data_IF_107473864187
#
_entry.id   IF_107473864187
#
_cell.length_a   1.000
_cell.length_b   1.000
_cell.length_c   1.000
_cell.angle_alpha   90.00
_cell.angle_beta   90.00
_cell.angle_gamma   90.00
#
_symmetry.space_group_name_H-M   'P 1'
#
loop_
_entity.id
_entity.type
_entity.pdbx_description
1 polymer ?
#
# COMPACT_ATOMS: atom_id res chain seq x y z
N UNK A 1 -25.45 -30.42 -1.36
CA UNK A 1 -24.92 -31.18 -2.44
C UNK A 1 -23.47 -30.36 -2.72
N UNK A 2 -22.83 -30.95 -2.49
CA UNK A 2 -21.36 -30.01 -2.56
C UNK A 2 -20.82 -30.34 -3.82
N UNK A 3 -20.89 -29.15 -4.54
CA UNK A 3 -20.11 -28.70 -6.11
C UNK A 3 -18.47 -29.31 -6.00
N UNK A 4 -18.33 -30.36 -6.71
CA UNK A 4 -16.70 -30.53 -6.88
C UNK A 4 -16.37 -29.64 -7.69
N UNK A 5 -15.45 -29.26 -7.10
CA UNK A 5 -14.74 -28.25 -7.48
C UNK A 5 -13.59 -28.55 -8.46
N UNK A 6 -13.30 -27.96 -9.84
CA UNK A 6 -12.82 -28.60 -11.03
C UNK A 6 -11.47 -28.02 -10.85
N UNK A 7 -10.62 -28.39 -11.29
CA UNK A 7 -8.93 -27.59 -11.32
C UNK A 7 -9.06 -26.54 -12.23
N UNK A 8 -9.72 -26.48 -12.97
CA UNK A 8 -9.76 -25.09 -13.56
C UNK A 8 -10.51 -24.03 -12.42
N UNK A 9 -11.85 -24.69 -12.25
CA UNK A 9 -12.38 -23.49 -10.84
C UNK A 9 -11.74 -23.20 -10.17
N UNK A 10 -10.47 -23.80 -9.77
CA UNK A 10 -9.96 -23.64 -8.40
C UNK A 10 -8.21 -22.76 -9.05
N UNK A 11 -8.00 -22.54 -10.48
CA UNK A 11 -7.47 -21.57 -11.04
C UNK A 11 -7.91 -20.58 -10.89
N UNK A 12 -9.22 -19.91 -11.09
CA UNK A 12 -9.68 -19.18 -11.33
C UNK A 12 -9.73 -18.46 -10.18
N UNK A 13 -10.46 -19.03 -9.03
CA UNK A 13 -10.32 -18.45 -7.85
C UNK A 13 -8.86 -17.93 -7.07
N UNK A 14 -7.89 -19.00 -7.78
CA UNK A 14 -6.48 -18.41 -7.43
C UNK A 14 -6.16 -17.01 -7.93
N UNK A 15 -6.26 -16.91 -8.86
CA UNK A 15 -6.53 -15.77 -10.12
C UNK A 15 -7.22 -14.71 -9.85
N UNK A 16 -8.57 -14.99 -9.27
CA UNK A 16 -9.49 -13.98 -8.67
C UNK A 16 -8.66 -13.27 -7.31
N UNK A 17 -8.71 -14.16 -5.92
CA UNK A 17 -7.75 -13.95 -4.94
C UNK A 17 -6.77 -13.46 -5.03
N UNK A 18 -5.87 -13.17 -6.23
CA UNK A 18 -4.24 -13.01 -6.53
C UNK A 18 -4.06 -11.33 -6.47
N UNK A 19 -5.66 -11.22 -7.85
CA UNK A 19 -6.26 -9.79 -8.34
C UNK A 19 -6.76 -9.06 -7.34
N UNK A 20 -7.97 -9.59 -7.02
CA UNK A 20 -8.16 -8.78 -5.38
C UNK A 20 -10.04 -8.62 -6.03
N UNK A 21 -10.13 -9.70 -7.09
CA UNK A 21 -11.34 -9.28 -8.05
C UNK A 21 -13.00 -9.74 -6.91
N UNK A 22 -13.29 -9.16 -5.82
CA UNK A 22 -13.90 -9.21 -4.87
C UNK A 22 -15.84 -10.08 -5.23
N UNK A 23 -16.02 -9.18 -5.99
CA UNK A 23 -17.24 -9.31 -6.47
C UNK A 23 -17.41 -10.32 -7.02
N UNK A 24 -16.86 -10.75 -8.35
CA UNK A 24 -16.76 -12.54 -8.78
C UNK A 24 -16.62 -13.30 -7.59
N UNK A 25 -15.19 -13.08 -6.75
CA UNK A 25 -15.00 -14.08 -5.78
C UNK A 25 -16.22 -14.39 -4.72
N UNK A 26 -17.21 -13.83 -4.32
CA UNK A 26 -18.28 -13.59 -3.32
C UNK A 26 -19.03 -14.04 -3.88
N UNK A 27 -19.38 -13.70 -5.32
CA UNK A 27 -20.41 -14.76 -5.83
C UNK A 27 -19.99 -16.58 -6.67
N UNK A 28 -18.65 -16.73 -6.18
CA UNK A 28 -18.76 -17.68 -6.55
C UNK A 28 -18.29 -18.45 -5.46
N UNK A 29 -18.08 -18.31 -3.81
CA UNK A 29 -17.96 -18.93 -2.94
C UNK A 29 -18.95 -18.69 -2.09
N UNK A 30 -19.69 -17.67 -1.60
CA UNK A 30 -21.14 -17.88 -0.50
C UNK A 30 -20.03 -17.71 0.72
N UNK A 31 -19.24 -17.00 1.17
CA UNK A 31 -18.42 -16.81 2.45
C UNK A 31 -17.22 -15.68 2.10
N UNK A 32 -17.05 -13.98 2.89
CA UNK A 32 -16.33 -13.23 2.83
C UNK A 32 -15.46 -13.81 3.23
N UNK A 33 -13.89 -14.54 2.51
CA UNK A 33 -12.26 -14.26 3.61
C UNK A 33 -11.98 -13.15 3.65
N UNK A 34 -11.82 -12.85 5.34
CA UNK A 34 -11.96 -11.79 6.04
C UNK A 34 -10.57 -11.21 5.33
N UNK A 35 -9.59 -12.08 5.06
CA UNK A 35 -7.98 -11.60 4.39
C UNK A 35 -8.48 -10.82 2.66
N UNK A 36 -9.17 -11.61 2.30
CA UNK A 36 -9.69 -10.84 1.05
C UNK A 36 -10.20 -9.10 1.09
N UNK A 37 -11.35 -9.13 2.04
CA UNK A 37 -11.67 -8.03 2.35
C UNK A 37 -10.92 -6.96 2.70
N UNK A 38 -9.78 -7.57 3.69
CA UNK A 38 -8.63 -6.45 4.20
C UNK A 38 -8.18 -6.22 2.67
N UNK A 39 -7.60 -6.98 2.25
CA UNK A 39 -6.39 -6.83 0.86
C UNK A 39 -7.37 -5.65 -0.14
N UNK A 40 -8.64 -5.81 -0.09
CA UNK A 40 -9.14 -4.95 -1.12
C UNK A 40 -9.10 -3.81 -0.46
N UNK A 41 -9.72 -3.39 1.08
CA UNK A 41 -9.57 -1.99 1.78
C UNK A 41 -8.22 -1.76 1.70
N UNK A 42 -7.04 -1.90 1.98
CA UNK A 42 -6.14 -1.75 1.44
C UNK A 42 -5.62 -1.31 -0.06
N UNK A 43 -5.85 -2.04 -1.31
CA UNK A 43 -5.95 -1.80 -2.33
C UNK A 43 -6.60 -0.20 -2.44
N UNK A 44 -7.99 -0.20 -1.97
CA UNK A 44 -8.63 0.68 -2.56
C UNK A 44 -8.23 2.39 -1.50
N UNK A 45 -7.88 2.13 -0.67
CA UNK A 45 -7.04 3.36 0.25
C UNK A 45 -5.57 3.56 -0.40
N UNK A 46 -5.04 2.72 -0.66
CA UNK A 46 -3.35 3.02 -1.12
C UNK A 46 -3.28 3.27 -2.74
N UNK A 47 -4.06 2.82 -3.61
CA UNK A 47 -4.69 3.60 -4.81
C UNK A 47 -5.10 4.58 -5.10
N UNK A 48 -6.42 5.34 -3.80
CA UNK A 48 -6.50 6.44 -4.04
C UNK A 48 -5.52 7.42 -2.91
N UNK A 49 -4.33 7.49 -2.49
CA UNK A 49 -3.51 8.67 -2.24
C UNK A 49 -3.54 8.39 -0.62
N UNK A 50 -4.60 7.66 0.00
CA UNK A 50 -5.65 7.61 1.46
C UNK A 50 -4.11 6.48 2.36
N UNK A 51 -2.66 6.78 1.91
CA UNK A 51 -1.73 6.09 3.19
C UNK A 51 -1.76 6.08 4.17
N UNK A 52 -2.56 7.35 5.02
CA UNK A 52 -2.78 7.11 5.98
C UNK A 52 -3.16 5.88 6.80
N UNK A 53 -5.08 6.39 6.72
CA UNK A 53 -5.75 5.03 6.31
C UNK A 53 -5.25 3.50 6.30
N UNK A 54 -4.42 2.88 5.15
CA UNK A 54 -4.01 1.71 5.24
C UNK A 54 -2.89 1.28 5.71
N UNK A 55 -2.05 2.46 6.53
CA UNK A 55 -1.03 2.59 7.60
C UNK A 55 -1.74 2.17 9.01
N UNK A 56 -2.93 2.84 8.98
CA UNK A 56 -3.65 1.96 10.25
C UNK A 56 -4.50 0.86 10.00
N UNK A 57 -4.57 0.60 8.99
CA UNK A 57 -5.78 -0.63 8.75
C UNK A 57 -4.30 -1.79 8.88
N UNK A 58 -3.05 -1.54 8.67
CA UNK A 58 -2.36 -2.25 8.66
C UNK A 58 -1.52 -2.72 10.10
N UNK A 59 -1.42 -1.94 11.01
CA UNK A 59 -1.43 -1.78 12.18
C UNK A 59 -2.26 -2.23 13.22
N UNK A 60 -3.48 -1.89 12.82
CA UNK A 60 -4.64 -2.95 13.68
C UNK A 60 -4.22 -3.99 13.12
N UNK A 61 -3.94 -4.78 11.88
CA UNK A 61 -4.37 -6.21 11.81
C UNK A 61 -2.57 -6.82 12.21
N UNK A 62 -1.34 -6.10 11.85
CA UNK A 62 -0.59 -6.64 12.32
C UNK A 62 0.15 -5.43 13.20
N UNK A 63 0.55 -5.58 14.49
CA UNK A 63 0.95 -4.45 15.30
C UNK A 63 2.53 -4.33 15.69
N UNK A 64 3.10 -5.46 15.02
CA UNK A 64 4.33 -5.78 14.98
C UNK A 64 5.08 -5.38 13.25
N UNK A 65 4.48 -4.68 12.55
CA UNK A 65 4.54 -4.64 11.01
C UNK A 65 6.14 -3.47 10.58
N UNK A 66 6.28 -2.71 11.57
CA UNK A 66 7.51 -1.39 11.63
C UNK A 66 8.47 -2.31 12.10
N UNK A 67 8.58 -3.48 12.86
CA UNK A 67 10.00 -4.09 13.21
C UNK A 67 9.78 -5.25 12.27
N UNK A 68 8.66 -5.81 11.92
CA UNK A 68 8.83 -7.08 10.70
C UNK A 68 9.10 -7.20 9.44
N UNK A 69 8.62 -5.57 8.67
CA UNK A 69 8.83 -5.11 7.67
C UNK A 69 9.04 -3.55 7.41
N UNK A 70 10.04 -3.07 8.01
CA UNK A 70 10.84 -1.85 8.08
C UNK A 70 10.48 -1.46 7.27
N UNK A 71 11.50 -1.69 5.82
CA UNK A 71 11.21 -1.20 4.31
C UNK A 71 10.33 -0.48 3.71
N UNK A 72 8.89 -1.92 3.81
CA UNK A 72 7.54 -1.23 3.49
C UNK A 72 7.47 -0.26 4.09
N UNK A 73 7.31 -0.31 5.31
CA UNK A 73 6.65 1.40 6.18
C UNK A 73 7.24 2.36 5.76
N UNK A 74 8.79 2.56 5.65
CA UNK A 74 9.90 3.56 5.47
C UNK A 74 8.46 3.78 3.51
N UNK A 75 8.78 2.80 2.47
CA UNK A 75 8.24 2.89 1.56
C UNK A 75 6.72 3.61 1.47
N UNK A 76 5.96 3.05 2.62
CA UNK A 76 4.48 3.71 3.18
C UNK A 76 5.16 4.92 3.54
N UNK A 77 5.67 5.46 4.54
CA UNK A 77 5.99 7.04 5.11
C UNK A 77 6.40 7.96 3.60
N UNK A 78 7.39 7.34 2.65
CA UNK A 78 7.77 8.06 1.11
C UNK A 78 6.42 8.23 0.61
N UNK A 79 5.84 7.29 0.36
CA UNK A 79 4.28 7.50 -0.56
C UNK A 79 3.45 8.59 0.27
N UNK A 80 3.28 8.62 1.72
CA UNK A 80 2.62 9.46 2.53
C UNK A 80 3.09 11.03 2.31
N UNK A 81 4.59 11.34 2.17
CA UNK A 81 4.75 12.69 1.86
C UNK A 81 4.80 13.14 0.64
N UNK A 82 4.75 11.82 -0.50
CA UNK A 82 4.46 12.48 -1.78
C UNK A 82 2.89 12.97 -1.84
N UNK A 83 2.33 12.31 -1.34
CA UNK A 83 0.84 12.74 -1.26
C UNK A 83 0.21 13.92 -0.93
N UNK A 84 1.11 14.06 0.62
CA UNK A 84 0.99 15.36 1.05
C UNK A 84 1.25 16.80 0.07
N UNK A 85 2.46 16.25 -0.43
CA UNK A 85 3.11 17.03 -2.05
C UNK A 85 2.00 17.79 -2.89
N UNK A 86 1.45 16.39 -3.82
CA UNK A 86 0.27 16.61 -4.66
C UNK A 86 -0.82 17.12 -4.10
N UNK A 87 -1.34 16.79 -2.58
CA UNK A 87 -2.33 17.70 -2.19
C UNK A 87 -2.40 19.20 -2.03
N UNK A 88 -0.95 19.58 -2.00
CA UNK A 88 -0.90 21.12 -2.33
C UNK A 88 -0.56 21.36 -0.75
N UNK A 89 0.16 20.43 0.44
CA UNK A 89 0.14 20.39 1.41
C UNK A 89 1.50 20.57 1.91
N UNK A 90 2.75 21.35 1.14
CA UNK A 90 3.80 20.97 1.51
C UNK A 90 4.27 21.38 2.67
N UNK A 91 3.54 22.10 3.63
CA UNK A 91 3.77 22.29 5.46
C UNK A 91 3.97 21.04 5.80
N UNK A 92 2.85 20.51 5.84
CA UNK A 92 2.72 19.38 6.05
C UNK A 92 3.32 18.16 6.05
N UNK A 93 3.79 18.37 4.87
CA UNK A 93 4.91 17.04 4.31
C UNK A 93 6.32 17.39 5.12
N UNK A 94 6.66 18.65 5.07
CA UNK A 94 8.16 19.13 5.40
C UNK A 94 8.07 18.70 6.97
N UNK A 95 6.37 18.93 8.12
CA UNK A 95 6.55 18.66 9.16
C UNK A 95 6.34 17.17 9.60
N UNK A 96 6.09 16.32 8.86
CA UNK A 96 5.83 14.43 8.66
C UNK A 96 7.16 14.16 8.35
N UNK A 97 8.10 14.78 7.48
CA UNK A 97 9.10 14.41 6.74
C UNK A 97 10.57 14.78 7.88
N UNK A 98 10.07 15.57 8.81
CA UNK A 98 11.25 15.84 10.20
C UNK A 98 10.76 14.75 10.85
N UNK A 99 9.67 14.58 11.52
CA UNK A 99 9.23 13.55 12.20
C UNK A 99 9.97 12.32 12.21
N UNK A 100 9.54 11.85 10.54
CA UNK A 100 10.00 10.78 10.51
C UNK A 100 11.87 10.60 10.84
N UNK A 101 12.56 11.51 10.18
CA UNK A 101 13.67 11.64 10.57
C UNK A 101 14.23 11.51 11.67
N UNK A 102 13.28 12.08 12.47
CA UNK A 102 13.47 12.55 14.06
C UNK A 102 13.58 11.35 15.01
N UNK A 103 12.31 10.07 14.86
CA UNK A 103 12.41 9.70 15.09
C UNK A 103 12.84 8.28 14.88
N UNK A 104 13.40 8.25 13.61
CA UNK A 104 14.21 7.11 12.79
C UNK A 104 13.04 5.88 12.35
N UNK A 105 11.98 6.26 11.86
CA UNK A 105 11.16 5.91 11.26
C UNK A 105 10.35 5.79 9.66
N UNK A 106 12.04 5.83 9.31
CA UNK A 106 12.25 5.59 7.82
C UNK A 106 11.86 6.26 6.93
N UNK A 107 11.88 6.85 5.60
CA UNK A 107 11.41 7.52 4.73
C UNK A 107 12.73 7.21 3.60
N UNK A 108 12.40 6.23 2.49
CA UNK A 108 13.48 5.70 1.83
C UNK A 108 13.88 7.38 0.83
N UNK A 109 14.93 7.51 0.55
CA UNK A 109 15.67 8.64 -0.30
C UNK A 109 15.00 9.84 0.39
N UNK A 110 15.33 10.31 1.62
CA UNK A 110 15.03 11.68 2.06
C UNK A 110 15.61 13.06 1.33
N UNK A 111 16.25 12.81 1.06
CA UNK A 111 16.82 14.13 0.32
C UNK A 111 16.39 13.92 -1.31
N UNK A 112 15.83 13.12 -2.22
CA UNK A 112 15.40 12.91 -3.38
C UNK A 112 13.69 13.61 -3.11
N UNK A 113 13.22 13.11 -1.85
CA UNK A 113 11.61 13.40 -1.20
C UNK A 113 11.56 14.95 -1.03
N UNK A 114 12.64 15.55 -0.02
CA UNK A 114 12.63 16.57 0.21
C UNK A 114 12.52 18.08 -1.06
N UNK A 115 13.92 17.34 -1.93
CA UNK A 115 14.14 18.07 -2.91
C UNK A 115 12.43 18.13 -4.10
N UNK A 116 11.65 17.58 -3.66
CA UNK A 116 10.00 18.06 -4.08
C UNK A 116 9.49 19.29 -3.41
N UNK A 117 9.80 19.36 -2.68
CA UNK A 117 9.36 20.76 -1.98
C UNK A 117 9.84 22.11 -2.15
N UNK A 118 11.29 21.97 -3.32
CA UNK A 118 11.97 22.97 -3.65
C UNK A 118 10.72 23.58 -5.15
N UNK A 119 9.86 22.63 -5.67
CA UNK A 119 9.60 23.14 -6.69
C UNK A 119 7.83 23.09 -6.19
N UNK A 120 7.62 24.17 -7.91
CA UNK A 120 6.43 24.90 -7.82
C UNK A 120 5.17 23.51 -8.11
N UNK A 121 5.88 23.16 -9.17
CA UNK A 121 5.27 21.92 -10.17
C UNK A 121 6.13 20.72 -10.51
N UNK A 122 6.11 19.79 -9.27
CA UNK A 122 7.40 18.59 -9.20
C UNK A 122 7.60 17.69 -10.49
N UNK A 123 5.86 17.60 -11.05
CA UNK A 123 5.56 17.19 -12.26
C UNK A 123 5.92 17.22 -13.48
N UNK A 124 6.39 18.07 -13.81
CA UNK A 124 6.92 19.24 -14.78
C UNK A 124 8.41 18.69 -14.96
N UNK A 125 9.32 18.27 -13.91
CA UNK A 125 10.43 18.36 -13.89
C UNK A 125 10.95 17.06 -13.88
N UNK A 126 12.21 17.17 -14.84
CA UNK A 126 12.67 15.89 -15.70
C UNK A 126 13.71 14.61 -14.69
N UNK A 127 13.82 15.40 -13.15
CA UNK A 127 14.29 14.89 -12.25
C UNK A 127 13.78 14.16 -11.52
N UNK A 128 12.93 14.63 -10.83
CA UNK A 128 11.79 14.30 -9.59
C UNK A 128 10.50 13.86 -10.27
N UNK A 129 9.94 13.96 -11.83
CA UNK A 129 8.82 13.89 -11.83
C UNK A 129 8.73 12.06 -11.68
N UNK A 130 9.07 11.51 -11.49
CA UNK A 130 9.22 10.18 -11.50
C UNK A 130 8.32 9.61 -9.77
N UNK A 131 8.79 10.90 -9.07
CA UNK A 131 8.31 9.98 -7.64
C UNK A 131 6.98 11.22 -7.68
N UNK A 132 6.58 12.13 -8.52
CA UNK A 132 4.59 12.40 -8.64
C UNK A 132 4.25 11.18 -9.30
N UNK A 133 4.77 10.34 -10.21
CA UNK A 133 4.09 9.08 -11.08
C UNK A 133 3.16 8.43 -10.12
N UNK A 134 1.58 8.44 -10.29
CA UNK A 134 0.50 7.26 -9.82
C UNK A 134 1.05 6.07 -10.15
N UNK A 135 1.80 5.18 -10.52
CA UNK A 135 2.34 3.53 -10.52
C UNK A 135 2.77 3.71 -9.10
N UNK A 136 3.27 4.34 -8.46
CA UNK A 136 3.98 4.60 -6.89
C UNK A 136 3.17 3.92 -6.07
N UNK A 137 1.76 4.42 -6.44
CA UNK A 137 0.85 3.79 -5.20
C UNK A 137 0.40 2.45 -5.57
N UNK A 138 0.39 1.49 -6.84
CA UNK A 138 0.81 0.22 -6.88
C UNK A 138 2.16 -0.33 -6.49
N UNK A 139 2.87 0.15 -6.61
CA UNK A 139 4.19 -0.58 -5.76
C UNK A 139 4.24 -0.19 -4.43
N UNK A 140 3.59 0.22 -3.90
CA UNK A 140 3.23 0.30 -2.61
C UNK A 140 2.55 -0.82 -1.81
N UNK A 141 1.14 -0.61 -2.89
CA UNK A 141 0.32 -1.60 -2.66
C UNK A 141 0.93 -3.12 -3.04
N UNK A 142 1.77 -3.52 -3.72
CA UNK A 142 2.26 -4.49 -4.06
C UNK A 142 3.26 -5.29 -2.75
N UNK A 143 4.18 -3.67 -2.62
CA UNK A 143 4.84 -4.46 -1.04
C UNK A 143 4.04 -4.90 -0.44
N UNK A 144 2.96 -4.00 0.07
CA UNK A 144 1.89 -4.31 1.37
C UNK A 144 1.55 -5.51 0.91
N UNK A 145 1.19 -5.95 -0.34
CA UNK A 145 0.11 -7.05 -0.56
C UNK A 145 0.94 -8.65 -0.51
N UNK A 146 2.69 -8.22 -0.94
CA UNK A 146 3.61 -9.33 -0.66
C UNK A 146 3.90 -9.80 0.92
N UNK A 147 3.73 -8.80 1.97
CA UNK A 147 4.02 -8.85 3.30
C UNK A 147 2.70 -9.81 3.67
N UNK A 148 1.53 -9.15 3.38
CA UNK A 148 0.15 -9.66 3.88
C UNK A 148 -0.15 -11.03 3.52
N UNK A 149 0.24 -11.52 2.15
CA UNK A 149 0.19 -12.93 1.96
C UNK A 149 1.18 -13.70 2.67
N UNK A 150 2.60 -12.95 2.94
CA UNK A 150 3.38 -13.95 3.49
C UNK A 150 3.05 -14.06 5.32
N UNK A 151 2.26 -13.57 5.79
CA UNK A 151 1.83 -13.77 6.97
C UNK A 151 0.68 -14.64 7.14
N UNK A 152 -0.02 -14.17 6.16
CA UNK A 152 -0.72 -15.35 6.00
C UNK A 152 -0.20 -16.91 5.72
N UNK A 153 0.32 -17.39 4.97
CA UNK A 153 0.81 -18.31 4.92
C UNK A 153 1.47 -18.87 5.85
N UNK A 154 2.27 -18.13 6.64
CA UNK A 154 2.63 -18.77 8.15
C UNK A 154 2.17 -19.26 9.11
N UNK A 155 0.39 -19.13 9.07
CA UNK A 155 -0.05 -19.78 9.79
C UNK A 155 -1.26 -21.22 9.42
N UNK A 156 -0.26 -21.59 8.62
CA UNK A 156 -1.10 -22.74 7.85
C UNK A 156 0.20 -23.45 8.14
#
# INVERSE_FOLDING_TARGET
>A
MQRKETKEMGLVLDYLRAECYTETLEALHDAPDSSIGFRRKMKEAILAGNIELAHTLLLDAFPSVSADAPDMVSLMHSQKFIELIRNGEPEKALLFGRKCVQMNEGISKPNDLFLLLAYKNPEENEVIREYMSLQRRETVFFAVDSFVKGKLIALI
#
